data_IF_144142802043
#
_entry.id   IF_144142802043
#
_cell.length_a   1.000
_cell.length_b   1.000
_cell.length_c   1.000
_cell.angle_alpha   90.00
_cell.angle_beta   90.00
_cell.angle_gamma   90.00
#
_symmetry.space_group_name_H-M   'P 1'
#
loop_
_entity.id
_entity.type
_entity.pdbx_description
1 polymer ?
#
# COMPACT_ATOMS: atom_id res chain seq x y z
N UNK A 1 31.60 -14.62 14.69
CA UNK A 1 31.71 -15.34 13.43
C UNK A 1 31.26 -16.50 13.22
N UNK A 2 30.85 -17.91 13.46
CA UNK A 2 29.88 -18.39 13.08
C UNK A 2 28.54 -18.61 12.95
N UNK A 3 27.79 -17.62 14.05
CA UNK A 3 26.49 -17.29 13.61
C UNK A 3 25.96 -16.73 12.46
N UNK A 4 26.85 -16.34 11.28
CA UNK A 4 26.18 -15.66 10.08
C UNK A 4 27.32 -16.30 9.19
N UNK A 5 25.72 -17.03 7.90
CA UNK A 5 27.03 -17.36 6.16
C UNK A 5 27.38 -16.46 5.53
N UNK A 6 27.44 -15.41 5.57
CA UNK A 6 27.93 -14.06 4.87
C UNK A 6 29.32 -14.33 5.43
N UNK A 7 29.76 -14.31 6.92
CA UNK A 7 30.88 -14.09 7.79
C UNK A 7 32.26 -15.44 7.33
N UNK A 8 30.81 -16.52 7.59
CA UNK A 8 32.15 -17.93 6.90
C UNK A 8 32.05 -17.83 5.82
N UNK A 9 31.19 -17.35 4.89
CA UNK A 9 31.84 -17.50 3.04
C UNK A 9 33.12 -16.60 2.94
N UNK A 10 32.83 -15.35 3.26
CA UNK A 10 33.76 -13.81 3.55
C UNK A 10 35.36 -14.51 3.93
N UNK A 11 35.31 -15.00 5.03
CA UNK A 11 36.56 -15.90 5.62
C UNK A 11 37.36 -16.48 5.50
N UNK A 12 36.44 -17.56 4.94
CA UNK A 12 36.83 -18.79 4.58
C UNK A 12 37.25 -19.15 2.76
N UNK A 13 36.33 -18.51 2.08
CA UNK A 13 36.62 -18.56 0.75
C UNK A 13 38.04 -17.44 0.31
N UNK A 14 39.11 -17.98 -0.30
CA UNK A 14 40.45 -17.36 -0.58
C UNK A 14 40.00 -16.04 -1.91
N UNK A 15 39.05 -16.59 -2.57
CA UNK A 15 38.08 -15.31 -3.13
C UNK A 15 37.94 -13.87 -2.53
N UNK A 16 38.22 -14.30 -1.25
CA UNK A 16 37.86 -12.73 -0.55
C UNK A 16 38.93 -11.74 -0.23
N UNK A 17 39.41 -10.84 -0.08
CA UNK A 17 40.71 -9.84 0.89
C UNK A 17 40.36 -10.48 1.94
N UNK A 18 39.11 -10.22 2.61
CA UNK A 18 39.22 -10.44 4.13
C UNK A 18 39.01 -11.72 4.70
N UNK A 19 39.81 -12.76 3.97
CA UNK A 19 40.54 -14.16 3.86
C UNK A 19 41.31 -13.96 4.59
N UNK A 20 42.03 -13.35 4.00
CA UNK A 20 43.41 -12.94 4.31
C UNK A 20 44.16 -12.00 5.29
N UNK A 21 44.28 -12.84 6.49
CA UNK A 21 45.38 -12.02 7.25
C UNK A 21 46.07 -11.31 7.32
N UNK A 22 45.91 -10.47 8.15
CA UNK A 22 46.91 -8.82 7.47
C UNK A 22 48.49 -9.48 8.29
N UNK A 23 49.44 -9.12 7.74
CA UNK A 23 50.59 -9.23 7.84
C UNK A 23 51.43 -9.05 9.10
N UNK A 24 50.71 -7.52 9.18
CA UNK A 24 51.27 -7.01 10.19
C UNK A 24 50.84 -7.42 11.71
N UNK A 25 49.70 -7.55 11.97
CA UNK A 25 49.31 -8.39 13.44
C UNK A 25 48.31 -9.48 13.22
N UNK A 26 48.54 -10.51 11.96
CA UNK A 26 47.74 -11.91 12.02
C UNK A 26 46.32 -11.82 12.00
N UNK A 27 45.50 -10.97 12.12
CA UNK A 27 44.18 -10.87 12.47
C UNK A 27 43.32 -10.77 10.76
N UNK A 28 42.17 -11.30 10.94
CA UNK A 28 41.37 -10.72 9.92
C UNK A 28 40.88 -9.32 10.06
N UNK A 29 40.83 -8.46 8.93
CA UNK A 29 40.15 -6.78 8.54
C UNK A 29 39.05 -7.11 8.10
N UNK A 30 38.15 -6.42 8.46
CA UNK A 30 36.62 -6.48 7.45
C UNK A 30 36.70 -4.91 7.82
N UNK A 31 35.98 -4.16 6.21
CA UNK A 31 35.91 -2.83 6.04
C UNK A 31 34.22 -3.16 6.36
N UNK A 32 33.13 -2.15 7.15
CA UNK A 32 32.17 -1.89 7.34
C UNK A 32 32.05 -0.72 7.08
N UNK A 33 32.13 -0.08 5.98
CA UNK A 33 31.92 1.14 5.08
C UNK A 33 30.43 1.03 4.68
N UNK A 34 29.64 2.31 5.15
CA UNK A 34 28.29 2.56 4.88
C UNK A 34 27.35 2.79 5.87
N UNK A 35 27.62 2.03 6.80
CA UNK A 35 26.65 1.44 7.73
C UNK A 35 26.85 2.39 9.26
N UNK A 36 24.92 1.86 9.70
CA UNK A 36 25.24 2.98 11.14
C UNK A 36 25.95 2.48 11.54
N UNK A 37 26.64 3.33 12.73
CA UNK A 37 27.82 2.90 13.59
C UNK A 37 27.44 2.41 14.71
N UNK A 38 26.09 2.64 15.18
CA UNK A 38 25.37 2.72 16.15
C UNK A 38 24.63 1.24 16.05
N UNK A 39 24.07 1.32 15.32
CA UNK A 39 23.20 -0.12 15.02
C UNK A 39 24.08 -1.67 14.71
N UNK A 40 25.27 -1.19 14.20
CA UNK A 40 26.45 -2.16 13.74
C UNK A 40 26.98 -2.55 15.46
N UNK A 41 26.87 -1.41 15.78
CA UNK A 41 27.66 -1.32 17.72
C UNK A 41 26.79 -2.22 18.15
N UNK A 42 25.44 -2.51 18.28
CA UNK A 42 24.53 -3.02 19.05
C UNK A 42 24.73 -4.38 18.38
N UNK A 43 24.84 -4.95 17.04
CA UNK A 43 24.85 -6.19 16.71
C UNK A 43 26.14 -6.82 17.64
N UNK A 44 26.97 -5.92 17.28
CA UNK A 44 28.67 -6.55 17.70
C UNK A 44 28.54 -7.18 18.77
N UNK A 45 27.86 -5.87 20.05
CA UNK A 45 27.58 -6.00 21.51
C UNK A 45 27.11 -7.38 21.47
N UNK A 46 25.54 -8.04 20.90
CA UNK A 46 25.10 -8.95 21.05
C UNK A 46 26.02 -10.38 20.56
N UNK A 47 26.74 -9.92 19.41
CA UNK A 47 27.78 -11.42 19.16
C UNK A 47 28.77 -11.82 20.05
N UNK A 48 29.32 -10.19 20.67
CA UNK A 48 30.20 -10.19 21.91
C UNK A 48 30.11 -10.64 23.32
N UNK A 49 28.61 -11.22 23.70
CA UNK A 49 27.89 -11.01 24.68
C UNK A 49 27.84 -9.63 25.95
N UNK A 50 27.86 -9.19 25.17
CA UNK A 50 28.27 -7.91 26.05
C UNK A 50 26.48 -7.01 26.01
N UNK A 51 25.40 -7.42 26.73
CA UNK A 51 24.28 -7.47 27.35
C UNK A 51 23.90 -6.51 27.84
N UNK A 52 24.98 -5.68 28.83
CA UNK A 52 24.79 -4.39 29.47
C UNK A 52 24.76 -3.11 28.54
N UNK A 53 25.24 -3.64 26.68
CA UNK A 53 25.68 -2.68 26.38
C UNK A 53 24.57 -2.21 25.24
N UNK A 54 23.42 -3.54 25.15
CA UNK A 54 22.53 -3.43 24.33
C UNK A 54 21.19 -2.93 24.77
N UNK A 55 20.62 -1.66 24.04
CA UNK A 55 19.71 -1.21 24.70
C UNK A 55 18.24 -2.16 25.00
N UNK A 56 18.17 -1.69 25.70
CA UNK A 56 16.94 -2.53 26.33
C UNK A 56 15.61 -2.13 25.02
N UNK A 57 15.24 -1.36 24.69
CA UNK A 57 14.55 -0.62 23.80
C UNK A 57 15.07 0.38 22.69
N UNK A 58 14.24 0.40 21.23
CA UNK A 58 15.01 0.94 20.26
C UNK A 58 13.64 1.97 19.29
N UNK A 59 13.99 2.75 19.02
CA UNK A 59 13.28 3.57 18.21
C UNK A 59 12.88 2.35 16.54
N UNK A 60 12.21 2.93 15.78
CA UNK A 60 11.68 2.59 14.51
C UNK A 60 12.29 2.53 13.54
N UNK A 61 13.15 3.51 13.34
CA UNK A 61 14.60 4.04 12.92
C UNK A 61 15.49 3.20 13.04
N UNK A 62 16.16 3.11 14.66
CA UNK A 62 17.26 2.10 14.36
C UNK A 62 16.77 0.54 14.48
N UNK A 63 15.63 0.24 14.80
CA UNK A 63 15.31 -1.03 14.08
C UNK A 63 15.58 -1.40 12.75
N UNK A 64 14.70 -0.21 11.83
CA UNK A 64 15.04 -0.56 10.15
C UNK A 64 16.54 -0.55 10.31
N UNK A 65 17.33 0.10 10.72
CA UNK A 65 18.96 0.16 10.59
C UNK A 65 19.47 -1.45 11.18
N UNK A 66 19.13 -2.21 12.57
CA UNK A 66 18.83 -2.92 12.62
C UNK A 66 18.55 -4.22 11.58
N UNK A 67 17.55 -3.94 11.16
CA UNK A 67 17.04 -4.96 9.99
C UNK A 67 17.65 -4.79 8.41
N UNK A 68 18.48 -3.85 8.16
CA UNK A 68 19.32 -3.82 6.97
C UNK A 68 20.51 -4.69 7.35
N UNK A 69 21.37 -4.38 8.31
CA UNK A 69 22.29 -5.12 8.63
C UNK A 69 21.72 -6.45 8.84
N UNK A 70 20.91 -6.82 9.70
CA UNK A 70 20.46 -8.32 9.53
C UNK A 70 20.13 -9.08 8.12
N UNK A 71 19.53 -8.40 7.18
CA UNK A 71 19.81 -9.00 5.77
C UNK A 71 20.81 -8.69 5.55
N UNK A 72 21.21 -8.16 5.42
CA UNK A 72 23.03 -8.11 4.40
C UNK A 72 23.69 -9.00 4.71
N UNK A 73 24.06 -9.34 6.23
CA UNK A 73 24.93 -10.35 7.09
C UNK A 73 24.53 -11.62 7.05
N UNK A 74 23.13 -11.58 6.64
CA UNK A 74 21.92 -12.98 6.60
C UNK A 74 21.84 -13.10 7.61
N UNK A 75 21.77 -12.84 8.57
CA UNK A 75 21.61 -12.74 10.37
C UNK A 75 20.25 -13.45 10.65
N UNK A 76 19.23 -13.71 10.22
CA UNK A 76 17.69 -13.75 10.07
C UNK A 76 17.48 -14.95 10.97
N UNK A 77 18.25 -16.15 10.95
CA UNK A 77 18.23 -17.25 11.83
C UNK A 77 19.14 -17.38 12.60
N UNK A 78 20.24 -16.04 13.01
CA UNK A 78 20.84 -16.17 14.31
C UNK A 78 20.05 -16.22 15.78
N UNK A 79 20.00 -17.17 16.32
CA UNK A 79 19.62 -17.39 17.39
C UNK A 79 20.21 -16.31 18.74
N UNK A 80 21.16 -16.04 18.69
CA UNK A 80 21.79 -14.93 19.27
C UNK A 80 21.19 -13.10 19.39
N UNK A 81 20.60 -12.95 18.04
CA UNK A 81 19.76 -12.01 17.99
C UNK A 81 18.30 -11.81 18.18
N UNK A 82 17.79 -13.25 18.27
CA UNK A 82 16.25 -13.19 18.27
C UNK A 82 16.11 -12.89 19.55
N UNK A 83 16.31 -12.64 20.72
CA UNK A 83 15.50 -12.30 21.61
C UNK A 83 15.65 -10.99 22.16
N UNK A 84 16.62 -10.27 21.43
CA UNK A 84 16.73 -8.69 21.47
C UNK A 84 15.82 -8.52 20.47
N UNK A 85 15.68 -8.82 19.46
CA UNK A 85 15.09 -8.37 18.06
C UNK A 85 13.48 -8.69 18.47
N UNK A 86 13.11 -9.87 19.17
CA UNK A 86 11.49 -9.62 19.78
C UNK A 86 11.29 -8.87 20.25
N UNK A 87 11.85 -8.59 21.42
CA UNK A 87 12.14 -7.73 22.60
C UNK A 87 11.93 -5.95 21.96
N UNK A 88 12.71 -6.03 21.37
CA UNK A 88 12.93 -4.57 20.32
C UNK A 88 11.01 -4.17 19.36
N UNK A 89 10.77 -5.34 18.68
CA UNK A 89 9.54 -5.53 17.77
C UNK A 89 8.41 -5.05 18.55
N UNK A 90 8.56 -6.31 19.80
CA UNK A 90 7.52 -6.16 21.05
C UNK A 90 6.81 -4.83 21.24
N UNK A 91 8.07 -3.90 21.86
CA UNK A 91 8.48 -2.58 21.89
C UNK A 91 7.66 -1.90 20.86
N UNK A 92 8.46 -1.52 20.20
CA UNK A 92 7.98 -0.70 18.95
C UNK A 92 6.07 -1.16 18.39
N UNK A 93 5.88 -2.38 18.23
CA UNK A 93 4.58 -2.58 18.05
C UNK A 93 3.40 -2.03 19.04
N UNK A 94 3.81 -1.89 20.21
CA UNK A 94 3.04 -0.92 21.73
C UNK A 94 2.82 0.39 21.54
N UNK A 95 4.45 1.12 20.41
CA UNK A 95 4.59 2.49 20.64
C UNK A 95 4.33 3.20 19.60
N UNK A 96 4.83 2.65 18.09
CA UNK A 96 4.44 3.12 17.19
C UNK A 96 3.60 2.30 16.19
N UNK A 97 2.39 3.26 15.85
CA UNK A 97 1.19 2.30 15.12
C UNK A 97 2.06 2.25 13.31
N UNK A 98 1.31 1.27 12.80
CA UNK A 98 1.51 1.50 11.41
C UNK A 98 0.95 2.68 10.70
N UNK A 99 1.31 3.70 10.20
CA UNK A 99 1.11 4.69 9.22
C UNK A 99 -0.31 4.48 8.69
N UNK A 100 -1.17 5.28 8.31
CA UNK A 100 -2.61 4.99 7.77
C UNK A 100 -2.68 5.86 6.50
N UNK A 101 -1.10 6.46 6.18
CA UNK A 101 -0.79 7.33 4.87
C UNK A 101 0.90 7.05 3.96
N UNK A 102 0.84 7.43 3.03
CA UNK A 102 2.14 6.42 2.40
C UNK A 102 3.26 7.66 2.99
N UNK A 103 3.98 7.06 3.46
CA UNK A 103 5.25 8.12 4.36
C UNK A 103 6.52 7.22 4.69
N UNK A 104 7.93 7.74 4.98
CA UNK A 104 9.12 7.24 5.35
C UNK A 104 8.96 5.84 6.09
N UNK A 105 8.09 6.24 7.56
CA UNK A 105 7.85 5.34 8.66
C UNK A 105 6.74 4.16 8.03
N UNK A 106 5.76 4.35 7.24
CA UNK A 106 5.25 2.53 5.95
C UNK A 106 6.68 1.97 5.60
N UNK A 107 7.63 2.79 5.14
CA UNK A 107 8.75 2.20 4.19
C UNK A 107 9.64 1.42 5.39
N UNK A 108 9.80 2.29 6.30
CA UNK A 108 10.31 1.20 7.45
C UNK A 108 9.67 0.07 8.17
N UNK A 109 8.15 0.30 7.97
CA UNK A 109 7.36 -1.00 8.70
C UNK A 109 7.46 -1.99 7.28
N UNK A 110 7.57 -1.60 5.76
CA UNK A 110 7.44 -2.78 5.44
C UNK A 110 8.80 -3.78 5.53
N UNK A 111 9.84 -2.75 5.14
CA UNK A 111 11.36 -3.24 5.31
C UNK A 111 11.90 -4.07 6.62
N UNK A 112 11.29 -3.52 7.95
CA UNK A 112 10.62 -4.46 8.94
C UNK A 112 10.54 -5.90 9.11
N UNK A 113 9.09 -5.47 8.64
CA UNK A 113 8.32 -6.77 8.69
C UNK A 113 9.08 -7.77 7.54
N UNK A 114 9.33 -7.38 6.45
CA UNK A 114 10.14 -8.72 5.59
C UNK A 114 10.98 -9.46 6.37
N UNK A 115 12.14 -8.57 6.79
CA UNK A 115 13.38 -9.09 7.52
C UNK A 115 13.23 -10.04 8.50
N UNK A 116 12.06 -9.15 9.60
CA UNK A 116 11.50 -10.23 11.03
C UNK A 116 10.67 -10.99 10.63
N UNK A 117 9.84 -11.82 8.99
CA UNK A 117 9.16 -12.13 8.81
C UNK A 117 7.57 -12.15 10.19
N UNK A 118 7.41 -10.49 9.87
CA UNK A 118 6.22 -10.03 10.42
C UNK A 118 5.41 -10.14 9.65
N UNK A 119 4.54 -11.23 9.08
CA UNK A 119 3.68 -10.95 7.86
C UNK A 119 1.84 -10.29 8.03
N UNK A 120 1.66 -10.57 9.07
CA UNK A 120 0.41 -9.02 9.30
C UNK A 120 0.75 -8.15 9.23
N UNK A 121 2.11 -7.32 9.73
CA UNK A 121 2.30 -6.15 9.84
C UNK A 121 2.84 -5.67 8.29
N UNK A 122 3.25 -6.85 7.58
CA UNK A 122 4.06 -6.59 6.43
C UNK A 122 2.24 -6.40 5.27
N UNK A 123 1.31 -7.47 5.43
CA UNK A 123 0.61 -7.12 4.38
C UNK A 123 -0.63 -5.75 5.29
N UNK A 124 -0.21 -5.22 6.50
CA UNK A 124 -1.37 -4.01 6.50
C UNK A 124 -0.46 -3.24 6.07
N UNK A 125 0.76 -2.97 6.55
CA UNK A 125 1.77 -1.59 5.68
C UNK A 125 1.82 -1.54 4.24
N UNK A 126 2.12 -2.94 3.16
CA UNK A 126 1.63 -2.33 1.70
C UNK A 126 0.39 -2.39 1.53
N UNK A 127 -0.75 -2.93 2.41
CA UNK A 127 -1.98 -2.27 1.56
C UNK A 127 -2.30 -1.17 2.06
N UNK A 128 -1.66 -0.59 2.98
CA UNK A 128 -1.82 1.10 2.94
C UNK A 128 -0.75 1.84 2.00
N UNK A 129 0.39 1.16 1.68
CA UNK A 129 1.15 1.68 0.60
C UNK A 129 0.18 1.75 -0.58
N UNK A 130 -0.39 0.67 -1.46
CA UNK A 130 -0.99 0.53 -2.17
C UNK A 130 -2.18 1.64 -2.29
N UNK A 131 -2.82 2.18 -1.29
CA UNK A 131 -4.29 2.79 -1.11
C UNK A 131 -3.77 4.18 -1.01
N UNK A 132 -2.57 4.08 -0.93
CA UNK A 132 -2.21 5.89 0.07
C UNK A 132 -1.19 6.69 -1.05
N UNK A 133 -0.35 5.88 -2.02
CA UNK A 133 0.87 6.31 -2.46
C UNK A 133 -0.10 6.85 -3.89
N UNK A 134 0.53 7.66 -4.34
CA UNK A 134 0.32 8.74 -5.70
C UNK A 134 1.32 8.34 -7.36
N UNK A 135 2.30 7.75 -7.73
CA UNK A 135 3.35 7.38 -8.04
C UNK A 135 4.14 6.33 -7.57
N UNK A 136 5.05 5.90 -8.27
CA UNK A 136 5.85 4.73 -7.88
C UNK A 136 6.68 4.68 -6.69
N UNK A 137 6.54 3.38 -5.99
CA UNK A 137 7.08 3.32 -4.72
C UNK A 137 8.55 3.36 -4.76
N UNK A 138 9.01 4.78 -3.52
CA UNK A 138 11.09 4.85 -3.60
C UNK A 138 10.63 4.01 -2.73
N UNK A 139 12.33 3.29 -2.24
CA UNK A 139 12.55 2.19 -1.09
C UNK A 139 13.39 3.12 -0.56
N UNK A 140 13.64 4.26 -0.68
CA UNK A 140 14.24 5.10 0.09
C UNK A 140 15.66 4.69 0.87
N UNK A 141 16.10 4.52 0.28
CA UNK A 141 17.63 3.86 0.34
C UNK A 141 17.93 2.25 1.56
N UNK A 142 16.12 1.72 1.54
CA UNK A 142 16.00 0.54 2.50
C UNK A 142 16.29 -0.30 1.39
N UNK A 143 16.73 -1.82 1.94
CA UNK A 143 17.05 -2.80 1.10
C UNK A 143 15.57 -3.40 0.70
N UNK A 144 14.50 -3.24 0.02
CA UNK A 144 13.02 -3.34 -0.14
C UNK A 144 13.20 -3.91 -1.49
N UNK A 145 13.39 -5.49 -1.73
CA UNK A 145 13.28 -5.77 -3.35
C UNK A 145 12.36 -5.57 -3.77
N UNK A 146 12.99 -4.82 -5.42
CA UNK A 146 11.84 -4.42 -6.29
C UNK A 146 10.80 -5.47 -6.91
N UNK A 147 10.49 -6.91 -6.68
CA UNK A 147 9.56 -7.32 -6.89
C UNK A 147 8.57 -7.16 -5.28
N UNK A 148 8.89 -6.23 -4.20
CA UNK A 148 7.85 -5.81 -3.53
C UNK A 148 7.09 -4.71 -4.29
N UNK A 149 8.25 -3.39 -4.52
CA UNK A 149 7.80 -2.20 -4.80
C UNK A 149 7.15 -2.46 -6.33
N UNK A 150 7.58 -3.15 -7.10
CA UNK A 150 6.79 -3.42 -8.80
C UNK A 150 5.02 -4.05 -8.21
N UNK A 151 5.02 -5.26 -7.16
CA UNK A 151 4.05 -5.29 -6.80
C UNK A 151 3.13 -4.88 -6.31
N UNK A 152 3.12 -3.33 -5.10
CA UNK A 152 2.61 -2.31 -4.65
C UNK A 152 2.21 -1.72 -6.16
N UNK A 153 2.94 -1.37 -6.54
CA UNK A 153 2.71 -0.35 -7.97
C UNK A 153 1.91 -0.62 -8.67
N UNK A 154 1.82 -2.07 -9.37
CA UNK A 154 0.88 -3.05 -9.85
C UNK A 154 -0.48 -2.94 -9.42
N UNK A 155 -0.37 -3.56 -7.96
CA UNK A 155 -1.54 -3.45 -7.55
C UNK A 155 -2.63 -2.22 -7.22
N UNK A 156 -2.22 -1.22 -6.98
CA UNK A 156 -2.25 0.28 -7.31
C UNK A 156 -3.06 0.79 -8.73
N UNK A 157 -2.38 0.40 -9.61
CA UNK A 157 -2.29 0.99 -10.84
C UNK A 157 -3.64 0.28 -11.29
N UNK A 158 -3.87 -1.39 -11.22
CA UNK A 158 -4.66 -2.02 -11.59
C UNK A 158 -6.00 -1.60 -10.79
N UNK A 159 -6.32 -1.16 -9.30
CA UNK A 159 -7.25 -0.73 -8.59
C UNK A 159 -7.74 0.22 -9.23
N UNK A 160 -6.91 1.58 -9.36
CA UNK A 160 -7.12 2.81 -10.16
C UNK A 160 -7.78 2.52 -11.14
N UNK A 161 -7.24 1.70 -12.51
CA UNK A 161 -7.65 1.36 -13.74
C UNK A 161 -9.05 1.00 -13.80
N UNK A 162 -9.46 -0.32 -12.28
CA UNK A 162 -11.07 -0.71 -11.95
C UNK A 162 -11.79 0.71 -11.94
N UNK A 163 -11.29 1.36 -11.01
CA UNK A 163 -12.27 2.44 -10.48
C UNK A 163 -12.95 3.30 -11.94
N UNK A 164 -11.36 3.89 -12.42
CA UNK A 164 -11.73 4.76 -13.19
C UNK A 164 -12.57 4.16 -14.53
N UNK A 165 -12.40 3.09 -15.20
CA UNK A 165 -12.68 2.20 -16.35
C UNK A 165 -14.52 2.34 -15.97
N UNK A 166 -15.03 1.95 -14.69
CA UNK A 166 -16.27 1.50 -13.77
C UNK A 166 -16.70 2.92 -14.11
N UNK A 167 -16.53 4.20 -13.70
CA UNK A 167 -16.83 5.42 -13.86
C UNK A 167 -17.52 5.79 -15.09
N UNK A 168 -16.14 5.38 -16.22
CA UNK A 168 -16.39 6.17 -17.65
C UNK A 168 -17.53 4.42 -18.39
N UNK A 169 -17.84 3.52 -17.82
CA UNK A 169 -19.24 2.67 -18.18
C UNK A 169 -20.02 3.12 -17.84
N UNK A 170 -20.24 3.50 -16.54
CA UNK A 170 -21.62 4.16 -16.26
C UNK A 170 -21.84 5.65 -17.02
N UNK A 171 -20.49 6.37 -16.89
CA UNK A 171 -20.69 7.72 -17.84
C UNK A 171 -21.52 7.24 -19.84
N UNK A 172 -21.29 6.62 -20.08
CA UNK A 172 -21.39 5.80 -20.95
C UNK A 172 -22.96 5.03 -21.36
N UNK A 173 -22.95 4.54 -20.27
CA UNK A 173 -24.75 3.67 -19.80
C UNK A 173 -25.88 5.34 -19.90
N UNK A 174 -25.09 6.05 -19.31
CA UNK A 174 -26.52 7.14 -19.04
C UNK A 174 -26.36 7.97 -20.15
N UNK A 175 -24.87 8.03 -20.86
CA UNK A 175 -25.44 8.57 -22.22
C UNK A 175 -26.22 7.71 -23.57
N UNK A 176 -26.49 6.66 -23.32
CA UNK A 176 -27.04 5.81 -24.37
C UNK A 176 -28.45 6.20 -24.71
N UNK A 177 -28.93 6.67 -25.69
CA UNK A 177 -30.14 7.17 -25.68
C UNK A 177 -31.62 5.85 -25.59
N UNK A 178 -30.98 4.70 -25.42
CA UNK A 178 -32.05 3.54 -25.48
C UNK A 178 -31.71 3.18 -23.43
N UNK A 179 -31.18 4.21 -22.69
CA UNK A 179 -31.34 4.10 -21.78
C UNK A 179 -32.41 4.09 -21.10
N UNK A 180 -32.62 3.08 -20.19
CA UNK A 180 -34.45 2.64 -19.78
C UNK A 180 -34.15 2.88 -17.80
N UNK A 181 -34.49 3.48 -17.48
CA UNK A 181 -34.58 3.91 -16.10
C UNK A 181 -35.13 2.59 -15.27
N UNK A 182 -34.72 1.85 -14.31
CA UNK A 182 -35.11 0.78 -13.78
C UNK A 182 -36.23 0.79 -12.91
N UNK A 183 -36.47 2.15 -12.28
CA UNK A 183 -37.67 3.01 -11.40
C UNK A 183 -38.74 2.87 -11.78
N UNK A 184 -38.85 3.87 -13.29
CA UNK A 184 -39.91 4.06 -14.05
C UNK A 184 -39.55 4.41 -15.68
N UNK A 185 -39.96 3.65 -16.76
CA UNK A 185 -39.56 3.49 -17.78
C UNK A 185 -39.99 4.69 -18.53
N UNK A 186 -40.77 5.01 -18.61
CA UNK A 186 -41.40 6.33 -18.87
C UNK A 186 -40.77 8.08 -18.42
N UNK A 187 -39.40 8.08 -17.28
CA UNK A 187 -38.71 9.11 -17.29
C UNK A 187 -37.39 8.48 -17.85
N UNK A 188 -37.13 7.76 -18.02
CA UNK A 188 -36.18 6.70 -18.72
C UNK A 188 -35.20 7.87 -19.24
N UNK A 189 -35.01 9.26 -20.58
CA UNK A 189 -34.70 9.91 -20.65
C UNK A 189 -33.92 11.02 -19.58
N UNK A 190 -35.03 11.47 -19.05
CA UNK A 190 -34.79 12.57 -18.13
C UNK A 190 -33.78 11.70 -16.94
N UNK A 191 -34.09 10.48 -16.33
CA UNK A 191 -33.69 10.11 -15.66
C UNK A 191 -31.59 9.96 -15.85
N UNK A 192 -31.43 9.48 -17.16
CA UNK A 192 -30.26 9.42 -18.16
C UNK A 192 -29.65 10.15 -18.11
N UNK A 193 -30.57 11.63 -18.47
CA UNK A 193 -29.91 12.97 -18.75
C UNK A 193 -29.41 13.82 -17.43
N UNK A 194 -29.83 13.29 -16.45
CA UNK A 194 -29.55 13.95 -15.00
C UNK A 194 -28.65 12.88 -14.57
N UNK A 195 -28.76 12.19 -14.41
CA UNK A 195 -27.71 10.96 -13.97
C UNK A 195 -26.23 11.66 -15.11
N UNK A 196 -26.23 11.43 -15.93
CA UNK A 196 -25.08 11.79 -17.17
C UNK A 196 -24.76 13.26 -16.76
N UNK A 197 -25.51 13.88 -16.37
CA UNK A 197 -25.02 15.33 -16.84
C UNK A 197 -23.85 15.51 -14.95
N UNK A 198 -25.22 14.50 -13.94
CA UNK A 198 -24.20 14.98 -13.06
C UNK A 198 -22.82 14.12 -12.69
N UNK A 199 -22.68 12.83 -12.99
CA UNK A 199 -21.61 12.19 -13.10
C UNK A 199 -20.47 12.94 -14.23
N UNK A 200 -20.62 13.64 -15.31
CA UNK A 200 -19.35 14.04 -15.80
C UNK A 200 -19.12 15.41 -14.79
N UNK A 201 -20.01 16.07 -14.52
CA UNK A 201 -19.38 17.06 -13.42
C UNK A 201 -18.66 16.71 -11.74
N UNK A 202 -19.32 15.50 -11.66
CA UNK A 202 -18.79 15.01 -10.86
C UNK A 202 -16.73 14.31 -11.02
N UNK A 203 -17.28 13.59 -12.39
CA UNK A 203 -15.96 12.96 -13.02
C UNK A 203 -14.54 14.36 -13.11
N UNK A 204 -15.14 15.15 -14.00
CA UNK A 204 -14.42 16.48 -13.67
C UNK A 204 -13.63 17.02 -12.59
N UNK A 205 -14.51 16.93 -11.35
CA UNK A 205 -13.82 18.11 -10.61
C UNK A 205 -13.14 16.49 -9.83
N UNK A 206 -13.35 15.60 -9.78
CA UNK A 206 -11.94 14.45 -9.49
C UNK A 206 -10.86 14.37 -10.56
N UNK A 207 -10.97 15.06 -11.54
CA UNK A 207 -9.86 15.05 -12.78
C UNK A 207 -9.77 13.17 -13.10
N UNK A 208 -10.84 12.87 -13.27
CA UNK A 208 -11.14 11.82 -13.84
C UNK A 208 -11.62 11.72 -15.47
N UNK A 209 -12.56 12.71 -15.82
CA UNK A 209 -12.87 12.82 -16.99
C UNK A 209 -12.24 13.17 -18.13
N UNK A 210 -11.74 14.21 -18.52
CA UNK A 210 -10.73 14.25 -19.56
C UNK A 210 -9.48 15.42 -19.03
N UNK A 211 -8.45 14.96 -19.73
CA UNK A 211 -8.18 13.75 -20.03
C UNK A 211 -8.18 12.67 -19.50
N UNK A 212 -8.60 11.59 -19.54
CA UNK A 212 -8.80 10.23 -18.71
C UNK A 212 -7.74 10.20 -18.20
N UNK A 213 -7.08 9.74 -17.08
CA UNK A 213 -5.84 9.38 -16.64
C UNK A 213 -5.73 7.87 -16.88
N UNK A 214 -4.42 7.72 -17.41
CA UNK A 214 -3.56 6.95 -17.46
C UNK A 214 -2.25 5.91 -16.97
N UNK A 215 -2.37 4.81 -16.77
CA UNK A 215 -1.06 4.22 -15.94
C UNK A 215 0.10 4.86 -15.80
N UNK A 216 0.62 5.29 -15.64
CA UNK A 216 0.89 4.91 -14.38
C UNK A 216 0.14 6.09 -13.25
N UNK A 217 -0.84 6.99 -13.23
CA UNK A 217 -1.82 7.08 -12.42
C UNK A 217 -1.12 8.53 -11.49
N UNK A 218 -0.06 9.37 -12.31
CA UNK A 218 0.85 9.86 -11.27
C UNK A 218 0.03 11.20 -10.41
N UNK A 219 0.14 11.68 -9.10
CA UNK A 219 -0.49 12.37 -8.69
C UNK A 219 -2.10 11.93 -8.44
N UNK A 220 -2.32 10.70 -7.96
CA UNK A 220 -3.44 10.16 -7.90
C UNK A 220 -3.43 9.00 -7.12
N UNK A 221 -3.68 8.65 -5.57
CA UNK A 221 -3.92 7.62 -5.01
C UNK A 221 -5.73 7.14 -5.04
N UNK A 222 -5.73 6.05 -4.81
CA UNK A 222 -6.60 5.06 -4.61
C UNK A 222 -7.54 5.69 -3.27
N UNK A 223 -7.12 5.85 -2.26
CA UNK A 223 -8.09 6.20 -1.30
C UNK A 223 -8.55 8.02 -1.64
N UNK A 224 -7.60 8.54 -2.38
CA UNK A 224 -8.10 10.03 -2.40
C UNK A 224 -9.69 9.96 -4.02
N UNK A 225 -9.52 8.90 -4.67
CA UNK A 225 -10.48 8.89 -5.57
C UNK A 225 -12.20 8.17 -4.94
N UNK A 226 -11.32 7.27 -3.93
CA UNK A 226 -12.77 6.69 -3.25
C UNK A 226 -13.48 7.63 -2.15
N UNK A 227 -12.71 8.67 -1.79
CA UNK A 227 -13.05 9.55 -0.68
C UNK A 227 -13.76 10.76 -1.61
N UNK A 228 -13.34 11.03 -2.60
CA UNK A 228 -13.90 12.39 -3.14
C UNK A 228 -15.17 11.71 -3.62
N UNK A 229 -15.22 10.48 -4.39
CA UNK A 229 -16.24 9.21 -4.97
C UNK A 229 -17.50 9.47 -3.72
N UNK A 230 -17.24 9.05 -2.26
CA UNK A 230 -18.29 9.13 -1.32
C UNK A 230 -18.82 10.66 -1.26
N UNK A 231 -18.13 12.02 -1.56
CA UNK A 231 -18.65 13.10 -1.27
C UNK A 231 -19.91 13.45 -2.24
N UNK A 232 -19.91 12.82 -3.37
CA UNK A 232 -21.15 13.20 -4.04
C UNK A 232 -22.08 13.18 -3.63
N UNK A 233 -22.69 14.57 -3.47
CA UNK A 233 -23.86 14.70 -2.67
C UNK A 233 -24.89 14.14 -3.46
N UNK A 234 -26.22 13.22 -2.87
CA UNK A 234 -27.39 13.10 -3.45
C UNK A 234 -27.82 13.95 -3.92
N UNK A 235 -27.69 13.63 -5.37
CA UNK A 235 -28.34 15.13 -6.72
C UNK A 235 -30.20 14.56 -6.14
N UNK A 236 -30.52 14.85 -5.80
CA UNK A 236 -32.34 14.57 -6.09
C UNK A 236 -32.56 14.83 -6.66
N UNK A 237 -33.54 14.78 -7.79
CA UNK A 237 -34.64 15.32 -9.28
C UNK A 237 -35.81 15.14 -8.87
N UNK A 238 -37.17 15.87 -8.47
CA UNK A 238 -38.46 15.17 -8.69
C UNK A 238 -38.99 15.48 -9.86
N UNK A 239 -40.00 14.20 -10.27
CA UNK A 239 -40.97 13.86 -11.01
C UNK A 239 -42.21 13.91 -10.46
N UNK A 240 -43.28 14.70 -11.29
CA UNK A 240 -44.59 15.19 -11.45
C UNK A 240 -45.01 13.28 -10.74
N UNK A 241 -46.03 13.69 -9.57
CA UNK A 241 -46.89 11.99 -9.60
C UNK A 241 -47.42 12.04 -10.17
N UNK A 242 -47.81 11.15 -11.23
CA UNK A 242 -48.86 10.76 -11.79
C UNK A 242 -50.38 10.44 -11.16
N UNK A 243 -50.27 10.55 -10.12
CA UNK A 243 -51.63 9.99 -9.03
C UNK A 243 -52.84 10.97 -9.76
N UNK A 244 -53.62 10.67 -10.84
CA UNK A 244 -54.93 11.24 -11.14
C UNK A 244 -55.86 10.43 -9.57
N UNK A 245 -56.65 11.66 -9.14
CA UNK A 245 -57.13 11.28 -7.86
C UNK A 245 -58.48 12.44 -8.21
N UNK A 246 -58.72 11.52 -9.19
CA UNK A 246 -60.01 11.76 -9.72
C UNK A 246 -61.40 12.72 -8.94
N UNK A 247 -61.55 12.38 -7.73
CA UNK A 247 -62.09 13.19 -6.36
C UNK A 247 -61.66 14.93 -5.87
N UNK A 248 -60.31 15.11 -5.96
CA UNK A 248 -60.09 16.13 -5.38
C UNK A 248 -59.03 16.99 -6.30
N UNK A 249 -60.35 18.53 -6.53
CA UNK A 249 -60.21 19.48 -7.23
C UNK A 249 -59.00 20.43 -6.96
N UNK A 250 -58.19 19.80 -5.98
CA UNK A 250 -56.89 20.61 -5.80
C UNK A 250 -55.77 19.86 -5.92
N UNK A 251 -54.86 20.47 -7.20
CA UNK A 251 -53.66 20.61 -7.94
C UNK A 251 -52.89 20.58 -6.86
N UNK A 252 -52.48 19.23 -5.62
CA UNK A 252 -50.97 19.66 -5.37
C UNK A 252 -49.91 18.55 -5.80
N UNK A 253 -49.49 19.57 -6.66
CA UNK A 253 -48.51 18.99 -7.71
C UNK A 253 -47.63 18.13 -6.70
N UNK A 254 -47.77 17.38 -5.93
CA UNK A 254 -46.61 16.20 -5.50
C UNK A 254 -46.17 16.01 -6.06
N UNK A 255 -44.41 17.01 -6.46
CA UNK A 255 -43.11 16.40 -6.38
C UNK A 255 -42.55 15.22 -5.71
N UNK A 256 -42.04 13.88 -6.41
CA UNK A 256 -41.42 13.02 -5.57
C UNK A 256 -40.39 13.17 -6.00
N UNK A 257 -39.64 12.25 -5.32
CA UNK A 257 -38.34 12.14 -5.34
C UNK A 257 -37.79 11.15 -5.97
N UNK A 258 -37.20 11.20 -7.14
CA UNK A 258 -36.67 10.38 -7.99
C UNK A 258 -35.49 9.33 -7.47
N UNK A 259 -36.00 7.62 -7.34
CA UNK A 259 -35.34 7.11 -6.33
C UNK A 259 -33.98 6.57 -7.09
N UNK A 260 -33.63 6.63 -8.64
CA UNK A 260 -32.59 6.55 -9.18
C UNK A 260 -31.47 7.23 -8.32
N UNK A 261 -30.14 6.75 -7.59
CA UNK A 261 -29.05 7.28 -7.15
C UNK A 261 -27.90 7.18 -8.12
N UNK A 262 -27.03 8.29 -8.13
CA UNK A 262 -26.08 8.31 -8.64
C UNK A 262 -24.99 7.61 -7.76
N UNK A 263 -25.32 8.04 -6.45
CA UNK A 263 -24.20 7.48 -5.53
C UNK A 263 -24.12 6.23 -4.99
N UNK A 264 -25.64 5.48 -5.03
CA UNK A 264 -25.25 4.24 -4.36
C UNK A 264 -24.53 3.34 -5.81
N UNK A 265 -24.55 3.90 -7.37
CA UNK A 265 -23.91 2.94 -8.42
C UNK A 265 -22.28 3.73 -8.14
N UNK A 266 -21.71 4.88 -7.67
CA UNK A 266 -20.63 4.89 -7.33
C UNK A 266 -19.54 4.22 -6.10
N UNK A 267 -20.67 4.12 -4.87
CA UNK A 267 -20.40 3.35 -3.78
C UNK A 267 -20.47 1.87 -4.17
N UNK A 268 -20.91 1.07 -4.95
CA UNK A 268 -21.31 0.14 -5.37
C UNK A 268 -19.67 -0.43 -6.11
N UNK A 269 -19.31 0.31 -6.99
CA UNK A 269 -17.80 0.48 -7.38
C UNK A 269 -16.85 0.38 -6.84
N UNK A 270 -16.58 1.55 -5.76
CA UNK A 270 -15.69 2.41 -4.68
C UNK A 270 -15.57 0.91 -3.84
N UNK A 271 -16.65 0.21 -3.59
CA UNK A 271 -16.46 -0.31 -2.27
C UNK A 271 -16.60 -1.79 -3.01
N UNK A 272 -16.67 -2.23 -4.24
CA UNK A 272 -15.94 -3.23 -4.68
C UNK A 272 -14.57 -3.40 -5.05
N UNK A 273 -14.25 -2.24 -5.13
CA UNK A 273 -12.74 -1.72 -5.37
C UNK A 273 -11.89 -2.32 -4.34
N UNK A 274 -12.45 -1.13 -3.07
CA UNK A 274 -11.78 -0.94 -2.17
C UNK A 274 -11.90 -2.97 -1.34
N UNK A 275 -12.57 -3.46 -1.66
CA UNK A 275 -13.31 -5.02 -0.79
C UNK A 275 -11.97 -5.67 -1.35
N UNK A 276 -11.06 -5.69 -2.70
CA UNK A 276 -10.67 -6.63 -3.63
C UNK A 276 -9.13 -5.95 -2.97
N UNK A 277 -8.42 -4.85 -2.76
CA UNK A 277 -7.10 -4.43 -2.45
C UNK A 277 -7.01 -5.40 -0.90
N UNK A 278 -5.91 -6.01 -0.91
CA UNK A 278 -5.28 -6.40 -0.12
C UNK A 278 -4.07 -5.98 -0.07
N UNK A 279 -3.29 -6.21 1.15
CA UNK A 279 -1.95 -6.13 1.03
C UNK A 279 -1.31 -7.83 0.59
N UNK A 280 -0.13 -7.00 0.24
CA UNK A 280 0.75 -8.29 -0.28
C UNK A 280 1.12 -9.48 0.75
N UNK A 281 1.47 -10.37 0.27
CA UNK A 281 1.41 -11.93 1.15
C UNK A 281 3.23 -11.94 1.63
N UNK A 282 3.65 -11.91 2.49
CA UNK A 282 5.11 -11.72 2.76
C UNK A 282 5.75 -13.15 1.72
N UNK A 283 4.98 -14.63 2.34
CA UNK A 283 5.48 -16.25 1.75
C UNK A 283 5.61 -15.72 -0.04
N UNK A 284 4.92 -14.76 -0.95
CA UNK A 284 4.91 -14.70 -1.94
C UNK A 284 6.82 -14.10 -2.17
N UNK A 285 7.20 -13.62 -1.23
CA UNK A 285 8.32 -12.96 -1.74
C UNK A 285 9.68 -13.64 -0.95
N UNK A 286 9.68 -14.58 -0.22
CA UNK A 286 10.11 -15.48 0.64
C UNK A 286 11.30 -16.12 -0.27
N UNK A 287 10.81 -16.88 -1.45
CA UNK A 287 11.66 -18.03 -2.05
C UNK A 287 12.20 -17.35 -3.31
N UNK A 288 12.12 -16.29 -3.51
CA UNK A 288 12.99 -15.02 -4.88
C UNK A 288 14.60 -15.02 -3.94
N UNK A 289 15.03 -15.22 -2.60
CA UNK A 289 16.57 -15.24 -2.39
C UNK A 289 17.34 -16.38 -2.66
N UNK A 290 16.69 -17.34 -2.81
CA UNK A 290 17.83 -18.32 -3.55
C UNK A 290 18.22 -18.09 -4.63
N UNK A 291 17.47 -17.36 -5.74
CA UNK A 291 17.52 -17.88 -7.09
C UNK A 291 18.72 -16.69 -7.65
N UNK A 292 18.97 -15.47 -6.87
CA UNK A 292 19.96 -14.55 -7.26
C UNK A 292 21.27 -14.49 -7.38
N UNK A 293 21.70 -15.69 -6.87
CA UNK A 293 23.31 -16.13 -6.59
C UNK A 293 23.87 -16.80 -7.64
N UNK A 294 22.91 -17.25 -8.82
CA UNK A 294 23.58 -18.03 -9.91
C UNK A 294 24.56 -17.04 -10.73
N UNK A 295 24.86 -15.92 -11.05
CA UNK A 295 25.95 -15.50 -12.71
C UNK A 295 26.88 -15.02 -12.18
#
# INVERSE_FOLDING_TARGET
MLASPWFRRTLTREEFVESLKNPSDGRYHIQANDWDEEALLILLNIFHVRTRQVPATVSLEMLAKIAVLVDYYELENAEAIERDTQNWIASVRRNVAIPSSYCRNLMLWICISRVFCMSEEFEKATAVAIKESKGWIQALDLPIHQGITSSIDRSRCNALEHVISELHRLLGVYRDFNYSCPHNPSYSFQCGAFLFGALMKYMERWGCLSPRPENPFMGISLNEICNRSGMAKNTKWWVKSDCYDYYRRHEHDRAEVHLCSLNAKIDEVVQATMAKVRGLKLQDFRDNSEVSFQN
#
